data_IF_941755689266
#
_entry.id   IF_941755689266
#
_cell.length_a   1.000
_cell.length_b   1.000
_cell.length_c   1.000
_cell.angle_alpha   90.00
_cell.angle_beta   90.00
_cell.angle_gamma   90.00
#
_symmetry.space_group_name_H-M   'P 1'
#
loop_
_entity.id
_entity.type
_entity.pdbx_description
1 polymer ?
#
# COMPACT_ATOMS: atom_id res chain seq x y z
N UNK A 1 -38.98 12.89 3.99
CA UNK A 1 -37.81 12.50 3.06
C UNK A 1 -37.17 11.17 3.23
N UNK A 2 -36.48 10.33 2.35
CA UNK A 2 -36.92 9.05 2.33
C UNK A 2 -35.08 9.03 3.26
N UNK A 3 -34.67 7.53 3.78
CA UNK A 3 -33.26 7.31 4.74
C UNK A 3 -32.17 7.34 3.49
N UNK A 4 -32.23 7.09 2.20
CA UNK A 4 -31.92 7.25 0.82
C UNK A 4 -31.04 8.11 0.67
N UNK A 5 -32.10 9.46 0.26
CA UNK A 5 -31.90 10.53 0.29
C UNK A 5 -30.68 11.48 1.15
N UNK A 6 -30.81 11.09 2.55
CA UNK A 6 -30.19 11.49 3.54
C UNK A 6 -29.20 10.42 3.74
N UNK A 7 -28.69 9.72 2.76
CA UNK A 7 -27.27 8.70 2.33
C UNK A 7 -26.78 9.96 1.43
N UNK A 8 -27.73 10.01 0.40
CA UNK A 8 -26.80 10.40 -0.52
C UNK A 8 -26.71 12.22 -0.72
N UNK A 9 -27.23 12.80 0.30
CA UNK A 9 -26.56 13.62 0.80
C UNK A 9 -25.69 14.16 2.04
N UNK A 10 -25.18 13.39 2.46
CA UNK A 10 -24.08 13.04 3.54
C UNK A 10 -22.92 12.50 2.53
N UNK A 11 -23.04 11.92 1.71
CA UNK A 11 -21.93 11.39 0.59
C UNK A 11 -21.54 12.46 -0.15
N UNK A 12 -22.49 13.20 -0.53
CA UNK A 12 -22.39 14.88 -1.55
C UNK A 12 -21.41 15.80 -0.26
N UNK A 13 -22.02 15.54 0.60
CA UNK A 13 -21.68 16.64 1.73
C UNK A 13 -19.98 16.22 2.09
N UNK A 14 -19.95 15.03 2.27
CA UNK A 14 -18.28 14.36 2.56
C UNK A 14 -17.77 14.52 1.18
N UNK A 15 -17.95 14.48 0.07
CA UNK A 15 -16.91 14.48 -1.08
C UNK A 15 -16.73 15.70 -1.10
N UNK A 16 -17.50 16.99 -0.77
CA UNK A 16 -17.59 18.61 -0.95
C UNK A 16 -16.11 18.75 0.13
N UNK A 17 -17.04 18.12 0.96
CA UNK A 17 -15.79 18.51 2.24
C UNK A 17 -14.56 18.46 2.51
N UNK A 18 -14.31 17.06 1.72
CA UNK A 18 -12.81 16.24 1.49
C UNK A 18 -12.24 16.66 0.32
N UNK A 19 -13.28 17.42 -0.83
CA UNK A 19 -12.66 18.21 -1.85
C UNK A 19 -11.99 19.19 -1.41
N UNK A 20 -12.97 19.98 -0.54
CA UNK A 20 -12.20 21.41 -0.09
C UNK A 20 -10.83 21.31 0.62
N UNK A 21 -11.04 20.37 1.34
CA UNK A 21 -9.80 20.08 2.14
C UNK A 21 -8.59 19.63 1.96
N UNK A 22 -8.84 18.90 1.06
CA UNK A 22 -7.87 18.00 0.27
C UNK A 22 -7.20 18.55 -1.73
N UNK A 23 -7.97 19.69 -2.03
CA UNK A 23 -7.96 19.84 -3.45
C UNK A 23 -6.51 20.53 -3.58
N UNK A 24 -5.70 21.09 -2.54
CA UNK A 24 -4.25 21.33 -2.86
C UNK A 24 -3.01 20.31 -2.51
N UNK A 25 -2.92 19.53 -1.87
CA UNK A 25 -1.85 18.99 -1.29
C UNK A 25 -1.37 17.99 -2.22
N UNK A 26 -1.74 17.35 -3.18
CA UNK A 26 -0.99 16.80 -3.85
C UNK A 26 -1.23 15.41 -4.06
N UNK A 27 -0.68 14.18 -4.39
CA UNK A 27 -0.91 12.61 -4.53
C UNK A 27 0.01 11.88 -3.65
N UNK A 28 -0.31 11.13 -2.96
CA UNK A 28 0.93 9.83 -2.18
C UNK A 28 0.36 8.87 -2.96
N UNK A 29 1.08 8.37 -3.59
CA UNK A 29 1.74 6.65 -4.33
C UNK A 29 1.99 6.00 -3.69
N UNK A 30 1.17 4.89 -2.73
CA UNK A 30 1.66 3.63 -2.36
C UNK A 30 2.19 2.82 -3.56
N UNK A 31 3.40 2.01 -3.85
CA UNK A 31 3.20 1.16 -4.65
C UNK A 31 3.39 -0.34 -3.41
N UNK A 32 2.58 -1.36 -3.41
CA UNK A 32 2.24 -2.27 -2.78
C UNK A 32 4.00 -3.28 -2.89
N UNK A 33 4.74 -3.52 -2.27
CA UNK A 33 5.79 -4.43 -2.18
C UNK A 33 5.22 -5.56 -2.16
N UNK A 34 6.55 -6.34 -3.16
CA UNK A 34 6.41 -7.75 -3.40
C UNK A 34 7.25 -8.72 -3.15
N UNK A 35 7.24 -9.94 -2.17
CA UNK A 35 8.04 -10.93 -1.26
C UNK A 35 9.39 -11.30 -2.15
N UNK A 36 9.61 -10.93 -2.81
CA UNK A 36 10.44 -11.31 -3.37
C UNK A 36 11.89 -10.19 -4.33
N UNK A 37 13.30 -10.19 -3.95
CA UNK A 37 14.23 -9.14 -4.35
C UNK A 37 14.56 -10.63 -5.18
N UNK A 38 15.36 -9.82 -6.38
CA UNK A 38 16.41 -10.94 -7.05
C UNK A 38 18.10 -10.47 -6.53
N UNK A 39 18.76 -12.13 -6.69
CA UNK A 39 19.64 -11.95 -5.80
C UNK A 39 20.59 -10.66 -5.81
N UNK A 40 20.23 -9.53 -7.09
CA UNK A 40 21.10 -8.19 -7.17
C UNK A 40 20.29 -7.56 -6.45
N UNK A 41 19.71 -7.52 -5.53
CA UNK A 41 18.97 -7.11 -4.75
C UNK A 41 18.49 -5.73 -5.12
N UNK A 42 17.56 -6.10 -7.03
CA UNK A 42 16.64 -5.44 -7.53
C UNK A 42 15.31 -5.92 -7.22
N UNK A 43 14.24 -5.47 -7.49
CA UNK A 43 12.64 -5.78 -7.44
C UNK A 43 12.65 -6.65 -8.08
N UNK A 44 11.50 -8.05 -7.97
CA UNK A 44 11.11 -8.84 -8.83
C UNK A 44 10.64 -8.26 -10.10
N UNK A 45 10.09 -9.28 -10.83
CA UNK A 45 9.46 -8.57 -11.91
C UNK A 45 7.52 -8.52 -11.84
N UNK A 46 6.94 -8.35 -10.85
CA UNK A 46 6.07 -8.02 -10.37
C UNK A 46 6.05 -6.94 -9.78
N UNK A 47 6.80 -6.50 -8.93
CA UNK A 47 7.37 -5.49 -8.46
C UNK A 47 7.91 -4.15 -9.03
N UNK A 48 8.48 -4.58 -9.87
CA UNK A 48 8.83 -3.65 -11.23
C UNK A 48 7.55 -3.27 -12.34
N UNK A 49 6.80 -4.10 -12.12
CA UNK A 49 5.75 -3.84 -13.23
C UNK A 49 4.45 -2.98 -12.38
N UNK A 50 4.76 -2.69 -11.20
CA UNK A 50 3.67 -2.16 -10.05
C UNK A 50 4.84 -0.85 -10.24
N UNK A 51 5.90 -0.68 -9.74
CA UNK A 51 6.64 0.60 -9.79
C UNK A 51 6.77 0.95 -11.18
N UNK A 52 6.67 0.81 -12.29
CA UNK A 52 6.49 1.24 -13.63
C UNK A 52 5.20 1.58 -13.93
N UNK A 53 4.60 1.25 -13.35
CA UNK A 53 3.16 1.90 -13.73
C UNK A 53 3.00 2.65 -12.81
N UNK A 54 2.88 2.89 -11.56
CA UNK A 54 3.21 4.10 -10.70
C UNK A 54 4.31 5.50 -11.46
N UNK A 55 5.23 5.32 -11.73
CA UNK A 55 6.03 6.40 -12.54
C UNK A 55 4.98 6.66 -13.88
N UNK A 56 4.69 6.15 -15.11
CA UNK A 56 3.68 6.38 -15.72
C UNK A 56 2.41 7.38 -15.31
N UNK A 57 1.79 6.65 -13.94
CA UNK A 57 0.57 7.14 -13.43
C UNK A 57 1.37 9.06 -13.02
N UNK A 58 2.59 9.04 -12.04
CA UNK A 58 3.05 9.74 -11.79
C UNK A 58 3.45 11.51 -12.56
N UNK A 59 3.80 10.95 -13.78
CA UNK A 59 4.36 11.65 -15.24
C UNK A 59 3.11 12.26 -15.86
N UNK A 60 2.20 11.70 -15.63
CA UNK A 60 0.54 12.46 -15.78
C UNK A 60 -0.05 13.21 -14.89
N UNK A 61 0.73 13.55 -13.34
CA UNK A 61 -0.23 14.35 -12.42
C UNK A 61 0.69 15.63 -12.33
N UNK A 62 -0.07 17.01 -12.51
CA UNK A 62 -0.42 17.90 -12.68
C UNK A 62 0.60 18.53 -11.32
N UNK A 63 -0.16 18.17 -10.31
CA UNK A 63 0.15 18.42 -8.89
C UNK A 63 1.32 17.85 -8.13
N UNK A 64 2.13 18.37 -7.38
CA UNK A 64 3.33 17.77 -6.65
C UNK A 64 2.81 16.14 -5.70
N UNK A 65 3.42 14.91 -6.20
CA UNK A 65 3.22 14.03 -5.28
C UNK A 65 4.35 13.30 -5.18
N UNK A 66 4.06 12.12 -4.48
CA UNK A 66 5.11 11.73 -3.57
C UNK A 66 5.27 9.87 -3.42
N UNK A 67 6.11 9.38 -3.80
CA UNK A 67 6.20 7.81 -3.56
C UNK A 67 5.97 7.66 -2.15
N UNK A 68 5.16 6.18 -1.86
CA UNK A 68 5.55 6.02 -0.46
C UNK A 68 5.82 3.98 -1.08
N UNK A 69 7.16 3.97 -0.53
CA UNK A 69 7.24 2.69 -1.08
C UNK A 69 7.31 1.43 0.48
N UNK A 70 6.56 0.62 0.40
CA UNK A 70 6.32 -0.37 1.97
C UNK A 70 7.66 -1.43 2.07
N UNK A 71 7.50 -1.84 3.05
CA UNK A 71 8.13 -3.40 3.26
C UNK A 71 9.73 -2.63 3.93
N UNK A 72 9.46 -3.94 5.29
CA UNK A 72 10.95 -4.30 5.86
C UNK A 72 11.77 -5.25 4.54
N UNK A 73 12.93 -5.46 5.49
CA UNK A 73 14.02 -6.40 5.01
C UNK A 73 12.87 -7.78 5.96
N UNK A 74 12.74 -8.38 4.74
CA UNK A 74 12.20 -9.30 4.94
C UNK A 74 12.97 -10.94 4.82
N UNK A 75 12.50 -12.23 5.29
CA UNK A 75 12.84 -13.18 5.37
C UNK A 75 11.79 -14.19 4.47
N UNK A 76 12.43 -14.87 3.66
CA UNK A 76 12.05 -15.82 2.55
C UNK A 76 12.14 -17.35 2.44
N UNK A 77 11.67 -18.35 2.80
CA UNK A 77 12.07 -19.55 1.95
C UNK A 77 13.39 -19.80 3.20
N UNK A 78 13.71 -19.09 4.29
CA UNK A 78 14.83 -19.36 5.06
C UNK A 78 16.39 -18.35 4.83
N UNK A 79 15.56 -17.61 3.65
CA UNK A 79 16.45 -16.77 3.12
C UNK A 79 16.32 -15.49 3.67
N UNK A 80 17.10 -14.94 4.12
CA UNK A 80 17.22 -13.16 4.04
C UNK A 80 17.93 -12.15 3.22
N UNK A 81 16.75 -11.35 2.96
CA UNK A 81 17.28 -10.38 1.80
C UNK A 81 18.05 -9.79 2.33
N UNK A 82 18.78 -8.95 1.21
CA UNK A 82 20.38 -8.10 1.77
C UNK A 82 19.90 -6.68 1.78
N UNK A 83 18.90 -6.22 1.24
CA UNK A 83 17.91 -5.01 1.49
C UNK A 83 16.46 -5.34 1.60
N UNK A 84 15.97 -4.10 2.25
CA UNK A 84 14.63 -4.03 2.41
C UNK A 84 13.81 -3.84 0.93
N UNK A 85 12.74 -3.94 1.17
CA UNK A 85 11.62 -4.36 -0.34
C UNK A 85 11.41 -2.60 -0.45
N UNK A 86 11.63 -1.58 0.52
CA UNK A 86 11.35 -0.02 0.44
C UNK A 86 12.55 0.70 0.26
N UNK A 87 14.06 -0.09 0.28
CA UNK A 87 14.95 0.35 -0.29
C UNK A 87 15.34 -0.18 -1.65
N UNK A 88 14.80 -1.55 -2.02
CA UNK A 88 15.12 -1.96 -3.23
C UNK A 88 14.06 -0.81 -4.14
N UNK A 89 12.31 -0.94 -3.78
CA UNK A 89 11.65 -0.04 -4.51
C UNK A 89 12.31 1.19 -4.92
N UNK A 90 12.49 2.17 -3.22
CA UNK A 90 13.34 3.67 -3.46
C UNK A 90 14.38 3.88 -4.55
N UNK A 91 15.42 2.54 -5.10
CA UNK A 91 16.94 2.47 -5.58
C UNK A 91 15.69 2.22 -7.06
N UNK A 92 14.79 1.82 -6.92
CA UNK A 92 14.52 1.78 -8.76
C UNK A 92 13.98 2.89 -9.25
N UNK A 93 13.16 3.64 -8.42
CA UNK A 93 12.79 4.93 -8.62
C UNK A 93 13.55 6.29 -9.19
N UNK A 94 14.51 6.17 -8.37
CA UNK A 94 15.92 7.11 -8.36
C UNK A 94 16.64 6.58 -9.96
N UNK A 95 16.53 5.46 -10.34
CA UNK A 95 17.05 4.97 -11.05
C UNK A 95 16.33 5.05 -12.83
N UNK A 96 14.69 5.41 -12.42
CA UNK A 96 14.23 5.74 -13.44
C UNK A 96 13.92 7.15 -13.70
N UNK A 97 14.47 8.09 -12.58
CA UNK A 97 14.31 9.44 -12.58
C UNK A 97 13.63 10.25 -11.76
N UNK A 98 12.93 9.57 -10.76
CA UNK A 98 12.12 9.81 -9.67
C UNK A 98 12.99 10.49 -8.56
N UNK A 99 13.23 11.95 -7.92
CA UNK A 99 14.05 12.29 -7.27
C UNK A 99 13.54 12.07 -5.77
N UNK A 100 14.95 11.58 -5.37
CA UNK A 100 14.62 10.75 -3.54
C UNK A 100 13.87 11.87 -2.98
N UNK A 101 13.79 13.09 -2.45
CA UNK A 101 13.12 14.16 -1.36
C UNK A 101 11.22 13.75 -2.38
N UNK A 102 11.10 12.96 -3.23
CA UNK A 102 9.92 12.52 -3.55
C UNK A 102 9.60 11.31 -3.08
N UNK A 103 10.20 10.44 -1.67
CA UNK A 103 10.41 9.17 -1.91
C UNK A 103 10.57 8.56 -0.85
N UNK A 104 9.14 8.34 -0.03
CA UNK A 104 8.96 7.85 1.24
C UNK A 104 9.12 6.29 1.39
N UNK A 105 10.45 5.72 2.25
CA UNK A 105 10.55 4.54 1.92
C UNK A 105 10.53 3.79 3.38
N UNK A 106 11.83 3.43 4.23
CA UNK A 106 12.08 2.83 5.34
C UNK A 106 12.16 4.52 6.63
N UNK A 107 12.36 5.32 6.52
CA UNK A 107 12.02 6.60 7.59
C UNK A 107 10.87 6.34 7.59
N UNK A 108 9.51 6.34 6.87
CA UNK A 108 8.24 5.94 7.12
C UNK A 108 7.58 4.63 8.06
N UNK A 109 8.47 4.24 7.19
CA UNK A 109 8.25 2.70 7.52
C UNK A 109 8.41 2.33 9.24
N UNK A 110 9.77 3.56 9.63
CA UNK A 110 10.52 3.36 10.88
C UNK A 110 9.54 4.71 12.13
N UNK A 111 9.06 5.15 11.38
CA UNK A 111 8.46 6.39 11.95
C UNK A 111 6.97 5.78 12.75
N UNK A 112 6.07 5.16 11.64
CA UNK A 112 4.46 4.38 11.80
C UNK A 112 4.87 3.47 12.35
N UNK A 113 5.55 2.60 12.31
CA UNK A 113 5.66 1.16 12.13
C UNK A 113 6.94 0.56 12.49
N UNK A 114 7.76 0.69 14.08
CA UNK A 114 8.98 0.53 14.64
C UNK A 114 9.18 -0.83 14.50
N UNK A 115 8.53 -1.57 14.66
CA UNK A 115 8.30 -3.14 14.55
C UNK A 115 8.42 -3.87 13.03
N UNK A 116 8.25 -2.89 12.31
CA UNK A 116 8.39 -3.35 10.78
C UNK A 116 7.34 -3.34 9.73
N UNK A 117 7.12 -3.62 8.34
CA UNK A 117 6.12 -3.61 8.02
C UNK A 117 6.70 -5.19 7.03
N UNK A 118 5.78 -6.01 7.43
CA UNK A 118 5.78 -7.66 6.79
C UNK A 118 4.63 -7.68 6.04
N UNK A 119 3.10 -6.88 5.74
CA UNK A 119 2.11 -7.40 5.17
C UNK A 119 1.38 -6.38 4.94
N UNK A 120 0.45 -6.44 3.94
CA UNK A 120 -0.37 -5.23 3.20
C UNK A 120 -1.35 -4.52 4.72
N UNK A 121 -1.53 -5.29 5.71
CA UNK A 121 -2.53 -4.13 6.42
C UNK A 121 -1.38 -3.36 7.18
N UNK A 122 -0.21 -3.81 7.85
CA UNK A 122 1.04 -2.87 8.39
C UNK A 122 1.39 -1.99 6.96
N UNK A 123 1.08 -2.49 5.84
CA UNK A 123 1.21 -1.19 4.45
C UNK A 123 0.62 0.41 4.72
N UNK A 124 -1.18 -0.53 4.32
CA UNK A 124 -2.14 0.22 4.68
C UNK A 124 -2.09 0.93 5.88
N UNK A 125 -1.78 0.47 7.01
CA UNK A 125 -1.36 1.36 8.36
C UNK A 125 -0.25 2.85 8.05
N UNK A 126 0.47 2.18 7.29
CA UNK A 126 1.98 3.39 7.45
C UNK A 126 1.04 4.24 6.33
N UNK A 127 0.81 4.16 4.95
CA UNK A 127 -0.06 4.76 4.11
C UNK A 127 -1.13 5.70 4.30
N UNK A 128 -2.15 5.11 5.62
CA UNK A 128 -2.95 5.90 5.81
C UNK A 128 -2.49 6.85 6.72
N UNK A 129 -1.33 6.46 7.66
CA UNK A 129 -0.95 7.81 8.77
C UNK A 129 -0.17 8.68 7.88
N UNK A 130 0.50 8.54 7.24
CA UNK A 130 1.16 9.70 6.17
C UNK A 130 0.36 10.10 5.27
N UNK A 131 -0.46 9.52 4.72
CA UNK A 131 -1.39 10.00 4.20
C UNK A 131 -2.22 11.58 4.97
N UNK A 132 -3.00 11.36 6.02
CA UNK A 132 -3.21 11.99 6.82
C UNK A 132 -2.33 13.10 8.08
N UNK A 133 -0.95 12.85 8.42
CA UNK A 133 -0.15 13.54 8.73
C UNK A 133 0.49 14.37 7.72
N UNK A 134 0.61 14.45 6.78
CA UNK A 134 1.16 15.05 5.32
C UNK A 134 -0.07 15.72 4.66
N UNK A 135 -1.56 15.64 5.14
CA UNK A 135 -2.74 16.19 4.17
C UNK A 135 -2.32 16.11 2.89
N UNK A 136 -2.41 14.83 2.58
CA UNK A 136 -2.43 14.80 1.01
C UNK A 136 -3.46 14.74 0.41
N UNK A 137 -4.15 15.25 -0.55
CA UNK A 137 -5.52 15.60 -1.40
C UNK A 137 -6.10 14.05 -1.85
N UNK A 138 -5.23 13.35 -2.20
CA UNK A 138 -4.87 12.08 -3.03
C UNK A 138 -4.40 10.70 -2.63
N UNK A 139 -5.50 9.23 -2.14
CA UNK A 139 -4.16 8.74 -1.57
C UNK A 139 -4.48 7.59 -3.09
N UNK A 140 -3.20 7.17 -3.88
CA UNK A 140 -3.29 6.30 -4.73
C UNK A 140 -2.63 4.99 -4.11
N UNK A 141 -2.74 3.98 -4.80
CA UNK A 141 -2.54 2.41 -4.55
C UNK A 141 -2.55 1.65 -5.70
N UNK A 142 -1.39 1.19 -5.72
CA UNK A 142 -0.82 0.06 -7.07
C UNK A 142 -0.49 -1.45 -6.41
N UNK A 143 -1.12 -2.25 -7.07
CA UNK A 143 -1.01 -3.85 -6.19
C UNK A 143 -1.57 -4.46 -7.24
N UNK A 144 -1.66 -5.27 -6.87
CA UNK A 144 -2.03 -6.98 -7.94
C UNK A 144 -3.16 -6.98 -7.53
N UNK A 145 -4.06 -7.61 -8.70
CA UNK A 145 -5.69 -7.85 -8.82
C UNK A 145 -6.03 -8.27 -7.58
N UNK A 146 -5.56 -9.99 -7.37
CA UNK A 146 -5.44 -10.33 -5.88
C UNK A 146 -5.49 -10.28 -4.41
N UNK A 147 -4.52 -8.68 -4.62
CA UNK A 147 -4.62 -8.14 -3.45
C UNK A 147 -5.72 -6.60 -3.54
N UNK A 148 -6.41 -6.24 -4.20
CA UNK A 148 -7.12 -5.38 -4.46
C UNK A 148 -8.21 -5.16 -3.31
N UNK A 149 -8.81 -6.45 -3.02
CA UNK A 149 -10.24 -6.44 -2.24
C UNK A 149 -9.59 -6.38 -0.51
N UNK A 150 -8.65 -7.16 -0.25
CA UNK A 150 -7.60 -7.09 1.28
C UNK A 150 -7.03 -5.49 0.93
N UNK A 151 -6.55 -4.89 0.21
CA UNK A 151 -5.66 -3.64 0.61
C UNK A 151 -7.40 -2.53 0.62
N UNK A 152 -8.79 -2.85 0.42
CA UNK A 152 -9.71 -1.69 -0.06
C UNK A 152 -9.90 -1.84 1.17
N UNK A 153 -9.96 -3.44 2.05
CA UNK A 153 -10.95 -2.96 3.13
C UNK A 153 -9.71 -3.02 4.10
N UNK A 154 -8.39 -3.00 4.37
CA UNK A 154 -7.52 -2.87 5.00
C UNK A 154 -7.56 -1.00 5.57
N UNK A 155 -7.58 -0.34 4.05
CA UNK A 155 -7.43 1.00 3.90
C UNK A 155 -8.69 1.45 4.71
N UNK A 156 -10.08 0.78 4.63
CA UNK A 156 -11.45 1.20 4.71
C UNK A 156 -11.38 1.45 6.72
N UNK A 157 -10.53 0.21 7.08
CA UNK A 157 -10.20 0.07 8.69
C UNK A 157 -9.54 1.51 9.36
N UNK A 158 -8.94 1.97 8.73
CA UNK A 158 -7.55 2.85 8.82
C UNK A 158 -8.59 4.33 8.33
N UNK A 159 -10.07 4.41 8.20
CA UNK A 159 -11.02 5.37 7.50
C UNK A 159 -9.72 6.28 6.33
N UNK A 160 -9.57 5.56 5.55
CA UNK A 160 -9.10 6.31 4.30
C UNK A 160 -9.09 5.32 3.46
N UNK A 161 -10.13 6.09 1.73
CA UNK A 161 -10.43 5.60 0.55
C UNK A 161 -9.05 5.97 -0.60
N UNK A 162 -8.80 5.11 -0.50
CA UNK A 162 -7.95 5.28 -1.79
C UNK A 162 -8.25 4.65 -2.98
N UNK A 163 -7.71 5.68 -3.93
CA UNK A 163 -7.96 4.98 -5.42
C UNK A 163 -6.86 3.83 -6.04
N UNK A 164 -7.48 2.55 -6.30
CA UNK A 164 -6.80 1.53 -6.29
C UNK A 164 -6.84 1.08 -7.59
N UNK A 165 -5.51 1.15 -7.89
CA UNK A 165 -5.01 0.58 -9.19
C UNK A 165 -4.29 -1.11 -9.51
N UNK A 166 -5.17 -1.99 -9.81
CA UNK A 166 -4.64 -2.91 -10.10
C UNK A 166 -3.50 -3.31 -11.48
N UNK A 167 -2.18 -3.89 -11.02
CA UNK A 167 -1.37 -4.25 -11.98
C UNK A 167 -1.76 -5.76 -12.38
N UNK A 168 -1.54 -6.09 -13.73
CA UNK A 168 -1.61 -7.37 -14.25
C UNK A 168 -0.08 -8.47 -14.00
N UNK A 169 -0.37 -9.29 -13.02
CA UNK A 169 1.00 -10.47 -12.75
C UNK A 169 1.06 -11.65 -13.54
N UNK A 170 2.12 -12.33 -13.64
CA UNK A 170 2.02 -13.81 -14.06
C UNK A 170 1.55 -14.29 -13.10
N UNK A 171 1.06 -15.63 -12.91
CA UNK A 171 0.43 -16.21 -11.94
C UNK A 171 -0.39 -16.24 -11.16
N UNK A 172 -1.25 -15.77 -11.60
CA UNK A 172 -2.48 -14.80 -10.46
C UNK A 172 -3.32 -16.02 -10.17
N UNK A 173 -3.66 -16.97 -10.49
CA UNK A 173 -4.55 -17.76 -9.85
C UNK A 173 -4.00 -18.36 -8.33
N UNK A 174 -2.96 -18.87 -8.28
CA UNK A 174 -2.25 -19.44 -6.29
C UNK A 174 -2.76 -17.93 -5.95
N UNK A 175 -2.42 -16.62 -6.19
CA UNK A 175 -2.61 -15.36 -5.41
C UNK A 175 -4.16 -15.08 -5.15
N UNK A 176 -4.86 -15.87 -6.10
CA UNK A 176 -6.12 -15.43 -6.48
C UNK A 176 -7.29 -16.43 -5.36
N UNK A 177 -6.50 -17.75 -5.29
CA UNK A 177 -6.91 -18.70 -4.00
C UNK A 177 -6.71 -18.42 -2.83
N UNK A 178 -5.98 -17.66 -2.98
CA UNK A 178 -4.75 -17.72 -1.29
C UNK A 178 -5.66 -16.27 -0.60
N UNK A 179 -6.00 -15.24 -1.52
CA UNK A 179 -6.82 -14.10 -1.19
C UNK A 179 -8.39 -14.52 -1.00
N UNK A 180 -8.57 -14.82 -1.84
CA UNK A 180 -10.44 -15.68 -1.40
C UNK A 180 -10.24 -16.45 -0.33
N UNK A 181 -10.27 -17.96 -0.41
CA UNK A 181 -9.71 -18.56 0.26
C UNK A 181 -9.38 -18.43 1.96
N UNK A 182 -8.21 -17.82 1.95
CA UNK A 182 -7.63 -18.10 3.08
C UNK A 182 -7.34 -16.62 3.91
N UNK A 183 -6.39 -15.74 3.14
CA UNK A 183 -6.55 -14.00 3.72
C UNK A 183 -7.77 -13.15 3.86
N UNK A 184 -8.70 -13.18 3.11
CA UNK A 184 -9.88 -12.32 2.89
C UNK A 184 -10.86 -12.93 4.37
N UNK A 185 -11.16 -14.09 4.85
CA UNK A 185 -11.95 -14.61 5.23
C UNK A 185 -11.17 -14.73 6.54
N UNK A 186 -9.75 -15.00 6.65
CA UNK A 186 -9.45 -14.43 7.99
C UNK A 186 -9.53 -12.93 8.58
N UNK A 187 -9.24 -12.14 7.87
CA UNK A 187 -9.52 -10.86 8.38
C UNK A 187 -10.44 -10.14 8.56
N UNK A 188 -11.78 -11.07 8.41
CA UNK A 188 -13.03 -10.23 8.33
C UNK A 188 -13.84 -11.35 9.48
N UNK A 189 -13.09 -12.42 9.89
CA UNK A 189 -13.73 -13.18 11.06
C UNK A 189 -12.38 -12.62 12.50
N UNK A 190 -11.24 -12.37 12.13
CA UNK A 190 -10.95 -11.83 13.13
C UNK A 190 -11.11 -10.42 13.76
N UNK A 191 -11.69 -10.19 15.41
CA UNK A 191 -12.23 -9.43 16.49
C UNK A 191 -11.49 -8.19 16.03
N UNK A 192 -9.67 -8.29 15.65
CA UNK A 192 -9.33 -7.19 15.84
C UNK A 192 -9.44 -6.52 14.19
N UNK A 193 -9.86 -7.55 13.28
CA UNK A 193 -10.26 -7.44 12.02
C UNK A 193 -9.30 -6.94 10.72
N UNK A 194 -9.18 -6.32 10.42
CA UNK A 194 -8.07 -5.69 9.16
C UNK A 194 -6.90 -4.80 9.51
N UNK A 195 -6.63 -4.82 10.96
CA UNK A 195 -6.19 -3.50 11.57
C UNK A 195 -4.43 -4.31 11.40
N UNK A 196 -3.54 -3.52 11.42
CA UNK A 196 -2.03 -4.14 11.34
C UNK A 196 -1.62 -5.15 12.90
N UNK A 197 -2.11 -4.91 13.74
CA UNK A 197 -2.10 -5.81 14.76
C UNK A 197 -3.26 -7.32 14.93
N UNK A 198 -3.87 -7.27 13.69
CA UNK A 198 -4.86 -8.57 13.67
C UNK A 198 -3.96 -10.02 13.86
N UNK A 199 -4.72 -10.71 14.32
CA UNK A 199 -4.13 -12.50 14.47
C UNK A 199 -2.96 -12.65 12.80
N UNK A 200 -3.59 -12.37 11.74
CA UNK A 200 -3.13 -13.02 10.57
C UNK A 200 -2.04 -11.72 10.08
N UNK A 201 -1.83 -10.66 10.28
CA UNK A 201 -1.00 -9.57 10.46
C UNK A 201 0.20 -10.09 11.12
N UNK A 202 -0.02 -10.51 12.50
CA UNK A 202 0.95 -11.16 13.84
C UNK A 202 1.61 -12.14 13.41
N UNK A 203 0.65 -13.28 12.42
CA UNK A 203 1.50 -14.11 12.37
C UNK A 203 2.25 -14.02 10.89
N UNK A 204 1.92 -13.10 10.09
CA UNK A 204 2.79 -12.84 8.39
C UNK A 204 4.33 -12.42 9.25
N UNK A 205 4.04 -11.34 10.25
CA UNK A 205 5.23 -10.62 10.48
C UNK A 205 6.09 -11.92 11.29
N UNK A 206 5.50 -12.85 11.99
CA UNK A 206 6.33 -13.95 12.51
C UNK A 206 7.32 -14.64 11.72
N UNK A 207 6.58 -15.19 10.28
CA UNK A 207 7.05 -15.80 9.40
C UNK A 207 8.37 -14.97 8.15
N UNK A 208 8.10 -13.90 8.08
CA UNK A 208 8.73 -12.66 7.59
C UNK A 208 9.75 -12.15 7.98
N UNK A 209 9.83 -11.59 9.49
CA UNK A 209 10.92 -11.09 10.19
C UNK A 209 12.42 -12.20 10.00
N UNK A 210 13.14 -11.38 10.32
CA UNK A 210 14.15 -11.85 9.94
C UNK A 210 14.43 -12.48 11.37
#
# INVERSE_FOLDING_TARGET
MSEYIKWRKYYSDAENYMDSVYNNNGTLIEVAAQHHLTDSREPGDEFRARLDSAIKFYCNLEKPSKFYIPGSLHKFNGKIDKVSLSEAGKQYLIKNGIQENYIYAEDANKEFKPDGVYNSSDECYVAANLFKKLRYGRLVCFCSPAQLMRKALSYIQFGVIPDIYSVPIKNMFHNYVDETFRYIPELINDKTGLQSNSKEAERLRKLRKP
#
